data_IF_344774251671
#
_entry.id   IF_344774251671
#
_cell.length_a   1.000
_cell.length_b   1.000
_cell.length_c   1.000
_cell.angle_alpha   90.00
_cell.angle_beta   90.00
_cell.angle_gamma   90.00
#
_symmetry.space_group_name_H-M   'P 1'
#
loop_
_entity.id
_entity.type
_entity.pdbx_description
1 polymer ?
#
# COMPACT_ATOMS: atom_id res chain seq x y z
N UNK A 1 8.58 8.15 8.07
CA UNK A 1 8.00 7.17 6.52
C UNK A 1 9.24 6.74 6.23
N UNK A 2 8.87 5.64 5.66
CA UNK A 2 9.86 4.45 4.94
C UNK A 2 10.96 5.13 4.48
N UNK A 3 10.78 6.01 3.58
CA UNK A 3 11.78 6.92 2.74
C UNK A 3 13.09 7.82 3.88
N UNK A 4 12.06 7.88 5.01
CA UNK A 4 13.38 8.34 6.01
C UNK A 4 14.30 7.34 6.46
N UNK A 5 14.13 6.07 6.61
CA UNK A 5 14.40 5.29 7.36
C UNK A 5 15.50 4.63 6.17
N UNK A 6 15.17 4.42 5.21
CA UNK A 6 16.24 3.72 4.33
C UNK A 6 17.35 4.93 3.73
N UNK A 7 17.11 6.08 4.20
CA UNK A 7 17.79 7.52 4.19
C UNK A 7 19.30 7.31 5.00
N UNK A 8 18.41 6.79 6.21
CA UNK A 8 19.08 6.25 7.39
C UNK A 8 20.18 5.19 7.32
N UNK A 9 20.13 4.22 6.16
CA UNK A 9 20.89 3.16 5.63
C UNK A 9 20.04 1.86 6.26
N UNK A 10 19.06 2.05 6.76
CA UNK A 10 17.87 0.57 7.46
C UNK A 10 17.94 0.08 5.90
N UNK A 11 17.78 -1.00 5.93
CA UNK A 11 17.24 -2.29 4.70
C UNK A 11 15.89 -2.42 5.03
N UNK A 12 14.78 -1.72 4.21
CA UNK A 12 13.37 -2.20 4.44
C UNK A 12 13.80 -2.75 3.83
N UNK A 13 13.15 -4.54 3.87
CA UNK A 13 12.25 -5.94 3.34
C UNK A 13 11.06 -5.54 2.31
N UNK A 14 10.12 -4.72 3.09
CA UNK A 14 9.05 -4.39 2.22
C UNK A 14 8.60 -3.73 2.78
N UNK A 15 7.60 -2.56 1.53
CA UNK A 15 6.43 -1.71 2.31
C UNK A 15 4.97 -2.00 1.64
N UNK A 16 4.38 -2.03 2.60
CA UNK A 16 2.95 -2.20 2.76
C UNK A 16 2.02 -1.08 2.55
N UNK A 17 0.94 -0.70 2.53
CA UNK A 17 0.51 0.85 2.20
C UNK A 17 -1.00 0.16 2.14
N UNK A 18 -1.92 0.44 3.05
CA UNK A 18 -3.10 -0.05 3.44
C UNK A 18 -4.16 1.36 3.14
N UNK A 19 -5.12 0.92 2.35
CA UNK A 19 -6.05 2.22 2.38
C UNK A 19 -5.23 3.36 2.10
N UNK A 20 -4.36 3.76 0.81
CA UNK A 20 -3.22 4.69 0.71
C UNK A 20 -4.00 6.14 0.61
N UNK A 21 -3.72 6.76 1.44
CA UNK A 21 -4.37 7.98 1.51
C UNK A 21 -3.58 8.92 -0.08
N UNK A 22 -3.80 8.38 -0.98
CA UNK A 22 -2.93 8.93 -2.51
C UNK A 22 -2.67 10.16 -2.51
N UNK A 23 -3.83 10.93 -2.42
CA UNK A 23 -3.45 12.52 -2.18
C UNK A 23 -2.61 13.12 -1.06
N UNK A 24 -2.22 12.25 -0.57
CA UNK A 24 -1.01 12.84 0.52
C UNK A 24 0.68 12.36 0.28
N UNK A 25 0.41 11.36 -0.97
CA UNK A 25 1.79 10.60 -1.18
C UNK A 25 2.03 11.03 -2.60
N UNK A 26 1.88 12.11 -2.91
CA UNK A 26 2.34 12.93 -4.95
C UNK A 26 3.33 13.23 -4.46
N UNK A 27 3.83 13.40 -3.92
CA UNK A 27 5.78 13.28 -3.21
C UNK A 27 6.40 12.03 -3.09
N UNK A 28 6.74 11.59 -4.02
CA UNK A 28 7.34 9.70 -4.43
C UNK A 28 8.79 9.97 -3.35
N UNK A 29 9.46 10.87 -3.05
CA UNK A 29 10.25 11.13 -2.64
C UNK A 29 10.09 10.60 -0.92
N UNK A 30 9.25 10.62 -0.46
CA UNK A 30 8.97 10.31 1.34
C UNK A 30 8.92 8.54 1.12
N UNK A 31 8.87 8.08 -0.27
CA UNK A 31 8.71 6.58 -0.17
C UNK A 31 9.87 5.78 -0.12
N UNK A 32 10.12 4.70 0.32
CA UNK A 32 11.47 4.46 0.26
C UNK A 32 11.57 2.98 -1.03
N UNK A 33 12.66 3.18 -1.90
CA UNK A 33 12.92 3.12 -3.56
C UNK A 33 13.63 1.74 -3.68
N UNK A 34 14.00 1.25 -2.65
CA UNK A 34 14.97 -0.31 -2.67
C UNK A 34 14.57 -1.02 -1.72
N UNK A 35 12.88 -1.40 -1.31
CA UNK A 35 11.98 -2.56 -1.20
C UNK A 35 10.93 -2.96 -1.94
N UNK A 36 10.33 -4.13 -2.12
CA UNK A 36 9.39 -4.53 -2.82
C UNK A 36 8.12 -3.45 -2.01
N UNK A 37 6.78 -2.83 -2.80
CA UNK A 37 5.98 -2.14 -2.36
C UNK A 37 4.84 -3.03 -3.00
N UNK A 38 3.48 -3.03 -1.79
CA UNK A 38 2.57 -3.32 -2.28
C UNK A 38 1.59 -2.41 -1.66
N UNK A 39 0.73 -2.43 -2.48
CA UNK A 39 -0.72 -1.40 -2.15
C UNK A 39 -1.95 -2.31 -1.75
N UNK A 40 -2.63 -1.99 -0.87
CA UNK A 40 -4.08 -2.35 -0.40
C UNK A 40 -4.92 -2.14 -0.34
N UNK A 41 -5.80 -1.41 -1.76
CA UNK A 41 -6.96 -0.65 -1.55
C UNK A 41 -8.05 -1.34 -1.09
N UNK A 42 -9.24 -0.99 -0.54
CA UNK A 42 -10.56 -1.94 -0.21
C UNK A 42 -11.06 -1.07 -1.69
N UNK A 43 -12.27 -1.87 -1.97
CA UNK A 43 -13.14 -1.32 -3.32
C UNK A 43 -14.01 -0.42 -3.35
N UNK A 44 -14.29 -0.95 -1.75
CA UNK A 44 -15.99 -0.36 -1.44
C UNK A 44 -15.61 1.22 0.08
N UNK A 45 -14.13 1.29 -0.40
CA UNK A 45 -13.48 2.49 0.58
C UNK A 45 -14.85 3.45 0.93
N UNK A 46 -15.21 4.31 1.60
CA UNK A 46 -16.39 5.07 2.27
C UNK A 46 -15.45 6.34 2.18
N UNK A 47 -13.88 6.54 2.44
CA UNK A 47 -12.96 7.40 3.08
C UNK A 47 -12.02 7.95 2.66
N UNK A 48 -11.71 6.83 1.26
CA UNK A 48 -10.48 7.20 0.30
C UNK A 48 -11.54 6.45 -1.16
N UNK A 49 -11.38 7.64 -2.24
CA UNK A 49 -11.61 6.94 -2.85
C UNK A 49 -11.13 6.38 -4.19
N UNK A 50 -11.49 4.52 -4.00
CA UNK A 50 -10.18 3.70 -4.50
C UNK A 50 -9.55 4.47 -5.90
N UNK A 51 -10.44 4.86 -7.00
CA UNK A 51 -9.84 5.48 -8.42
C UNK A 51 -8.85 6.31 -8.42
N UNK A 52 -9.18 7.17 -7.15
CA UNK A 52 -7.64 8.25 -7.02
C UNK A 52 -6.54 7.15 -6.86
N UNK A 53 -6.59 6.03 -6.05
CA UNK A 53 -5.57 5.51 -5.41
C UNK A 53 -5.14 4.76 -6.57
N UNK A 54 -5.82 4.32 -7.58
CA UNK A 54 -5.75 3.42 -8.79
C UNK A 54 -4.86 4.02 -9.56
N UNK A 55 -5.55 5.66 -10.02
CA UNK A 55 -4.49 6.53 -11.14
C UNK A 55 -3.00 6.65 -10.24
N UNK A 56 -3.12 6.88 -9.03
CA UNK A 56 -1.70 7.37 -8.22
C UNK A 56 -1.26 6.10 -8.80
N UNK A 57 -1.48 4.74 -8.31
CA UNK A 57 -0.51 3.67 -8.05
C UNK A 57 -0.41 3.47 -9.99
N UNK A 58 -0.71 3.51 -10.73
CA UNK A 58 -0.61 3.53 -12.23
C UNK A 58 0.16 4.48 -13.04
N UNK A 59 0.24 5.73 -12.27
CA UNK A 59 1.44 6.95 -12.43
C UNK A 59 3.02 6.23 -11.64
N UNK A 60 2.93 5.30 -10.59
CA UNK A 60 4.19 5.16 -9.60
C UNK A 60 5.02 4.34 -10.87
N UNK A 61 6.41 5.13 -10.81
CA UNK A 61 7.61 5.23 -11.83
C UNK A 61 8.66 3.58 -11.28
N UNK A 62 7.53 2.86 -10.71
CA UNK A 62 8.71 1.86 -10.13
C UNK A 62 7.47 0.24 -9.95
N UNK A 63 7.93 -0.89 -10.01
CA UNK A 63 7.47 -2.33 -9.83
C UNK A 63 6.73 -1.85 -8.28
N UNK A 64 5.29 -2.19 -8.69
CA UNK A 64 4.71 -2.41 -7.05
C UNK A 64 3.72 -2.91 -7.59
N UNK A 65 2.66 -3.96 -6.59
CA UNK A 65 1.21 -4.61 -6.67
C UNK A 65 0.34 -3.66 -6.47
N UNK A 66 -0.55 -3.66 -7.06
CA UNK A 66 -2.25 -3.48 -6.53
C UNK A 66 -2.56 -4.58 -6.14
N UNK A 67 -3.58 -4.58 -4.70
CA UNK A 67 -4.36 -5.41 -4.41
C UNK A 67 -5.69 -4.61 -4.35
N UNK A 68 -6.35 -5.16 -4.74
CA UNK A 68 -8.38 -4.87 -4.90
C UNK A 68 -9.11 -5.56 -3.73
N UNK A 69 -9.41 -5.37 -2.70
CA UNK A 69 -10.38 -6.14 -2.01
C UNK A 69 -11.88 -5.61 -1.87
N UNK A 70 -12.04 -6.59 -2.80
CA UNK A 70 -13.70 -6.27 -3.22
C UNK A 70 -14.47 -6.55 -1.80
N UNK A 71 -15.93 -6.18 -1.89
CA UNK A 71 -16.88 -5.83 -0.56
C UNK A 71 -16.17 -5.40 0.49
N UNK A 72 -15.43 -4.51 0.65
CA UNK A 72 -14.25 -4.18 1.74
C UNK A 72 -14.73 -2.43 1.95
N UNK A 73 -14.79 -2.26 3.07
CA UNK A 73 -14.83 -0.85 3.11
C UNK A 73 -13.32 -0.47 3.83
N UNK A 74 -13.28 0.95 3.82
CA UNK A 74 -11.63 1.45 4.58
C UNK A 74 -11.07 0.47 5.78
N UNK A 75 -12.00 0.29 6.79
CA UNK A 75 -11.94 -0.21 8.10
C UNK A 75 -11.73 -1.67 8.04
N UNK A 76 -11.88 -2.24 7.18
CA UNK A 76 -12.14 -4.03 6.66
C UNK A 76 -12.44 -4.52 7.65
N UNK A 77 -13.87 -3.49 8.04
CA UNK A 77 -14.83 -4.55 9.03
C UNK A 77 -15.08 -6.11 8.90
N UNK A 78 -14.52 -7.23 9.42
CA UNK A 78 -15.66 -8.56 9.14
C UNK A 78 -14.41 -9.02 8.10
N UNK A 79 -13.04 -8.64 7.62
CA UNK A 79 -12.43 -8.43 6.77
C UNK A 79 -10.88 -8.89 7.47
N UNK A 80 -10.51 -8.43 8.53
CA UNK A 80 -9.28 -8.89 8.71
C UNK A 80 -8.87 -10.06 8.77
N UNK A 81 -9.22 -11.49 9.04
CA UNK A 81 -8.58 -12.57 8.20
C UNK A 81 -8.60 -12.77 7.19
N UNK A 82 -9.13 -12.29 6.34
CA UNK A 82 -8.84 -12.23 4.56
C UNK A 82 -7.51 -11.41 4.45
N UNK A 83 -7.50 -10.22 4.87
CA UNK A 83 -6.53 -9.35 4.82
C UNK A 83 -4.93 -9.88 5.27
N UNK A 84 -5.30 -10.81 6.58
CA UNK A 84 -3.81 -11.16 6.52
C UNK A 84 -3.67 -12.18 5.73
N UNK A 85 -4.69 -13.27 5.02
CA UNK A 85 -3.99 -13.85 4.65
C UNK A 85 -3.72 -13.96 3.24
N UNK A 86 -4.14 -12.60 2.95
CA UNK A 86 -3.55 -11.86 1.60
C UNK A 86 -2.07 -11.41 2.11
N UNK A 87 -1.94 -10.98 2.99
CA UNK A 87 -0.26 -10.54 3.54
C UNK A 87 0.28 -11.55 3.50
N UNK A 88 0.04 -12.60 4.89
CA UNK A 88 0.99 -13.29 5.17
C UNK A 88 2.07 -14.31 3.71
N UNK A 89 1.93 -14.34 2.46
CA UNK A 89 2.43 -14.79 1.47
C UNK A 89 3.48 -13.34 0.99
N UNK A 90 3.10 -12.80 1.41
CA UNK A 90 3.75 -11.51 1.24
C UNK A 90 5.59 -11.13 2.09
N UNK A 91 5.02 -11.86 3.09
CA UNK A 91 5.96 -11.08 4.18
C UNK A 91 7.41 -11.74 4.39
N UNK A 92 8.27 -11.20 4.59
CA UNK A 92 9.82 -12.19 4.51
C UNK A 92 9.67 -13.38 5.56
N UNK A 93 10.29 -14.61 5.42
CA UNK A 93 10.44 -15.57 5.99
C UNK A 93 11.58 -14.94 6.79
#
# INVERSE_FOLDING_TARGET
>A
MGGRLEAQGEKLTHLFLIAAAASRLQDQSVLPHACPLTIIQPEADEVIDPETVYAWSAALQRPHELLKVAECGHFFHGKLTDLKDLLLPRLPN
#
